data_IF_620105129867
#
_entry.id   IF_620105129867
#
_cell.length_a   1.000
_cell.length_b   1.000
_cell.length_c   1.000
_cell.angle_alpha   90.00
_cell.angle_beta   90.00
_cell.angle_gamma   90.00
#
_symmetry.space_group_name_H-M   'P 1'
#
loop_
_entity.id
_entity.type
_entity.pdbx_description
1 polymer ?
#
# COMPACT_ATOMS: atom_id res chain seq x y z
N UNK A 1 32.28 -4.49 -1.37
CA UNK A 1 31.68 -4.37 0.10
C UNK A 1 30.48 -4.25 0.23
N UNK A 2 29.78 -5.39 0.54
CA UNK A 2 27.63 -5.47 0.64
C UNK A 2 27.49 -4.27 1.30
N UNK A 3 26.93 -3.37 1.12
CA UNK A 3 26.14 -2.33 1.62
C UNK A 3 25.01 -3.14 2.47
N UNK A 4 24.85 -2.92 3.85
CA UNK A 4 24.08 -3.70 4.69
C UNK A 4 22.14 -3.02 3.47
N UNK A 5 21.55 -3.51 2.87
CA UNK A 5 20.48 -3.61 2.34
C UNK A 5 19.49 -3.68 3.18
N UNK A 6 19.03 -2.51 3.45
CA UNK A 6 17.33 -2.29 3.93
C UNK A 6 16.70 -3.37 3.55
N UNK A 7 15.97 -3.83 4.93
CA UNK A 7 15.03 -5.07 4.35
C UNK A 7 14.11 -4.76 3.61
N UNK A 8 13.46 -5.24 2.84
CA UNK A 8 12.37 -4.87 1.62
C UNK A 8 11.28 -3.94 2.18
N UNK A 9 10.97 -4.62 3.16
CA UNK A 9 9.52 -3.89 4.25
C UNK A 9 9.96 -2.54 4.52
N UNK A 10 11.23 -2.32 5.08
CA UNK A 10 11.81 -1.02 5.54
C UNK A 10 11.98 0.07 4.28
N UNK A 11 12.57 -0.55 3.47
CA UNK A 11 12.63 0.04 2.07
C UNK A 11 11.17 0.17 1.39
N UNK A 12 9.88 0.02 1.32
CA UNK A 12 8.59 0.00 0.88
C UNK A 12 7.87 1.05 2.07
N UNK A 13 7.81 0.96 3.54
CA UNK A 13 7.84 1.75 4.56
C UNK A 13 8.27 3.16 4.22
N UNK A 14 9.49 3.32 3.99
CA UNK A 14 9.91 4.80 4.02
C UNK A 14 9.90 5.43 2.46
N UNK A 15 10.05 4.67 1.05
CA UNK A 15 9.65 4.86 0.07
C UNK A 15 7.65 5.32 0.50
N UNK A 16 6.87 4.90 1.01
CA UNK A 16 5.37 5.39 1.26
C UNK A 16 5.87 6.38 2.57
N UNK A 17 6.34 6.92 3.08
CA UNK A 17 6.30 7.86 3.99
C UNK A 17 7.29 9.31 3.09
N UNK A 18 7.72 8.92 2.18
CA UNK A 18 8.50 9.93 1.29
C UNK A 18 7.51 10.65 0.25
N UNK A 19 6.90 9.89 -0.09
CA UNK A 19 5.60 9.81 -1.07
C UNK A 19 4.08 10.71 -0.37
N UNK A 20 4.01 10.50 0.83
CA UNK A 20 3.11 11.09 1.89
C UNK A 20 3.34 12.04 3.00
N UNK A 21 4.87 12.78 2.40
CA UNK A 21 5.34 13.92 3.15
C UNK A 21 4.96 15.05 2.51
N UNK A 22 4.56 15.12 1.31
CA UNK A 22 4.09 16.52 0.50
C UNK A 22 2.50 16.39 0.58
N UNK A 23 1.86 15.71 1.43
CA UNK A 23 -0.15 15.29 1.12
C UNK A 23 -0.22 16.13 2.31
N UNK A 24 -1.42 16.99 1.80
CA UNK A 24 -2.13 17.43 3.14
C UNK A 24 -2.82 16.46 3.46
N UNK A 25 -3.85 16.16 4.73
CA UNK A 25 -3.60 14.87 5.34
C UNK A 25 -5.68 14.93 5.08
N UNK A 26 -5.96 15.94 4.71
CA UNK A 26 -7.40 15.79 4.29
C UNK A 26 -7.51 15.20 3.08
N UNK A 27 -6.70 15.04 2.35
CA UNK A 27 -6.66 14.73 0.83
C UNK A 27 -6.42 13.26 1.18
N UNK A 28 -5.35 12.84 1.94
CA UNK A 28 -5.29 11.53 2.14
C UNK A 28 -6.83 10.72 2.77
N UNK A 29 -7.72 11.45 3.62
CA UNK A 29 -8.47 10.56 4.36
C UNK A 29 -9.39 10.96 3.58
N UNK A 30 -9.75 12.12 2.52
CA UNK A 30 -11.06 11.98 1.61
C UNK A 30 -11.00 11.19 0.44
N UNK A 31 -9.40 10.34 0.42
CA UNK A 31 -8.93 9.26 -0.55
C UNK A 31 -9.80 8.00 0.31
N UNK A 32 -9.10 7.62 0.80
CA UNK A 32 -9.61 6.53 1.77
C UNK A 32 -10.65 6.41 2.43
N UNK A 33 -11.61 7.68 2.44
CA UNK A 33 -12.98 7.35 2.95
C UNK A 33 -13.56 6.99 1.55
N UNK A 34 -13.23 7.02 0.48
CA UNK A 34 -14.37 6.59 -1.18
C UNK A 34 -13.90 5.69 -1.28
N UNK A 35 -12.95 5.33 -0.96
CA UNK A 35 -12.27 3.77 -0.88
C UNK A 35 -12.54 2.84 -0.60
N UNK A 36 -13.07 2.91 0.74
CA UNK A 36 -13.90 2.24 1.65
C UNK A 36 -15.13 2.26 1.10
N UNK A 37 -16.03 3.75 0.54
CA UNK A 37 -17.31 4.13 0.52
C UNK A 37 -17.71 2.56 -0.79
N UNK A 38 -16.55 3.07 -2.05
CA UNK A 38 -16.52 2.21 -3.37
C UNK A 38 -16.66 0.88 -3.14
N UNK A 39 -15.66 0.15 -1.85
CA UNK A 39 -15.74 -1.45 -1.48
C UNK A 39 -16.73 -1.64 -1.40
N UNK A 40 -17.04 -0.93 -0.28
CA UNK A 40 -18.74 -1.49 0.33
C UNK A 40 -19.90 -1.11 -0.27
N UNK A 41 -19.81 -0.23 -0.86
CA UNK A 41 -21.01 0.07 -1.85
C UNK A 41 -21.31 -0.82 -3.00
N UNK A 42 -22.58 -0.74 -3.26
CA UNK A 42 -23.35 -1.17 -5.06
C UNK A 42 -22.88 -0.26 -5.77
N UNK A 43 -21.99 1.27 -5.80
CA UNK A 43 -22.00 1.64 -7.14
C UNK A 43 -21.20 1.12 -7.75
N UNK A 44 -22.05 1.36 -9.14
CA UNK A 44 -20.68 1.03 -10.34
C UNK A 44 -19.92 2.21 -10.80
N UNK A 45 -18.65 2.49 -10.03
CA UNK A 45 -18.13 3.54 -10.69
C UNK A 45 -17.15 3.42 -11.97
N UNK A 46 -17.69 3.98 -13.11
CA UNK A 46 -16.73 3.94 -14.09
C UNK A 46 -15.78 5.04 -13.84
N UNK A 47 -15.85 5.75 -13.20
CA UNK A 47 -14.39 6.73 -12.64
C UNK A 47 -13.77 5.83 -12.25
N UNK A 48 -12.16 6.11 -12.81
CA UNK A 48 -11.07 5.63 -11.99
C UNK A 48 -11.43 5.73 -10.58
N UNK A 49 -10.66 4.39 -9.07
CA UNK A 49 -11.16 4.54 -8.38
C UNK A 49 -9.85 5.16 -7.82
N UNK A 50 -8.66 5.22 -8.61
CA UNK A 50 -7.47 6.13 -8.56
C UNK A 50 -7.20 7.19 -9.52
N UNK A 51 -7.51 8.47 -8.85
CA UNK A 51 -7.76 9.49 -9.77
C UNK A 51 -6.31 10.61 -10.11
N UNK A 52 -5.59 10.08 -8.66
CA UNK A 52 -4.09 11.50 -8.68
C UNK A 52 -3.22 10.71 -8.52
N UNK A 53 -2.16 10.89 -8.25
CA UNK A 53 -1.29 10.78 -7.21
C UNK A 53 -1.42 10.82 -5.88
N UNK A 54 -1.88 11.50 -5.28
CA UNK A 54 -2.42 11.45 -4.00
C UNK A 54 -3.39 10.57 -3.45
N UNK A 55 -4.34 10.13 -4.63
CA UNK A 55 -4.93 8.65 -4.39
C UNK A 55 -4.42 7.79 -3.94
N UNK A 56 -3.11 7.33 -5.36
CA UNK A 56 -2.24 6.42 -5.18
C UNK A 56 -1.57 6.17 -4.04
N UNK A 57 -1.46 6.94 -3.90
CA UNK A 57 0.01 7.15 -2.37
C UNK A 57 -0.69 6.96 -0.97
N UNK A 58 -1.53 7.24 -1.06
CA UNK A 58 -2.56 7.19 0.21
C UNK A 58 -3.44 5.75 0.31
N UNK A 59 -3.55 5.11 -1.01
CA UNK A 59 -3.91 3.83 -0.94
C UNK A 59 -3.11 2.64 -1.01
N UNK A 60 -1.47 3.13 -1.85
CA UNK A 60 -0.56 2.23 -1.42
C UNK A 60 -0.43 2.35 0.27
N UNK A 61 0.35 2.96 1.12
CA UNK A 61 0.37 3.54 2.28
C UNK A 61 -0.42 2.73 3.35
N UNK A 62 -1.85 2.91 2.54
CA UNK A 62 -3.00 1.87 3.43
C UNK A 62 -2.88 0.12 3.49
N UNK A 63 -2.76 -0.03 2.21
CA UNK A 63 -3.00 -1.47 1.82
C UNK A 63 -1.25 -2.64 2.00
N UNK A 64 -0.46 -1.68 1.17
CA UNK A 64 0.78 -2.34 0.63
C UNK A 64 1.44 -3.00 2.08
N UNK A 65 1.98 -2.46 3.37
CA UNK A 65 2.50 -2.71 4.08
C UNK A 65 1.71 -4.13 4.86
N UNK A 66 0.48 -4.10 5.39
CA UNK A 66 -0.14 -6.02 5.08
C UNK A 66 -0.02 -6.72 4.00
N UNK A 67 -0.22 -6.38 2.87
CA UNK A 67 -0.41 -7.51 1.92
C UNK A 67 1.29 -7.84 1.60
N UNK A 68 2.31 -6.96 2.07
CA UNK A 68 3.81 -7.35 1.69
C UNK A 68 4.29 -8.46 2.73
N UNK A 69 3.66 -7.92 4.16
CA UNK A 69 4.30 -8.94 4.93
C UNK A 69 3.43 -10.04 4.88
N UNK A 70 2.13 -10.40 4.41
CA UNK A 70 1.46 -11.27 4.34
C UNK A 70 1.99 -12.13 3.09
N UNK A 71 2.44 -11.55 2.21
CA UNK A 71 3.20 -12.38 0.80
C UNK A 71 4.05 -12.88 0.98
N UNK A 72 5.16 -12.60 1.96
CA UNK A 72 6.51 -12.83 2.31
C UNK A 72 6.01 -14.01 3.62
N UNK A 73 4.91 -13.96 4.47
CA UNK A 73 5.23 -15.00 4.71
C UNK A 73 4.11 -16.14 4.09
N UNK A 74 3.40 -15.99 3.44
CA UNK A 74 3.11 -16.79 2.49
C UNK A 74 4.72 -18.30 2.03
N UNK A 75 5.19 -17.08 1.20
CA UNK A 75 6.60 -17.66 0.56
C UNK A 75 7.42 -18.02 1.53
N UNK A 76 7.62 -17.67 2.49
CA UNK A 76 8.10 -18.22 3.67
C UNK A 76 7.73 -19.62 4.31
N UNK A 77 5.90 -19.85 4.11
CA UNK A 77 5.92 -20.95 4.01
C UNK A 77 5.88 -21.95 3.39
N UNK A 78 5.72 -21.48 2.12
CA UNK A 78 6.32 -21.91 0.68
C UNK A 78 7.60 -23.15 0.79
N UNK A 79 8.31 -22.26 0.88
CA UNK A 79 9.87 -22.65 0.58
C UNK A 79 9.93 -23.95 2.52
N UNK A 80 9.19 -23.38 3.38
CA UNK A 80 9.12 -24.38 4.47
C UNK A 80 8.86 -25.54 4.06
N UNK A 81 7.92 -26.01 3.20
CA UNK A 81 6.85 -26.82 3.03
C UNK A 81 7.68 -27.42 1.48
N UNK A 82 8.84 -26.93 0.78
CA UNK A 82 9.26 -27.88 -0.40
C UNK A 82 10.27 -29.09 0.38
N UNK A 83 9.99 -29.99 -0.23
CA UNK A 83 10.97 -31.39 -0.20
C UNK A 83 12.26 -31.38 -0.15
#
# INVERSE_FOLDING_TARGET
MNAPTSRPADTLRAALAGLLDGLPPSQATRAVDRLIANYRGTTPTDAPILRDRADVAAYAAYRMPATFEAVCSALGALVGAAP
#
